data_IF_965015716823
#
_entry.id   IF_965015716823
#
_cell.length_a   1.000
_cell.length_b   1.000
_cell.length_c   1.000
_cell.angle_alpha   90.00
_cell.angle_beta   90.00
_cell.angle_gamma   90.00
#
_symmetry.space_group_name_H-M   'P 1'
#
loop_
_entity.id
_entity.type
_entity.pdbx_description
1 polymer ?
#
# COMPACT_ATOMS: atom_id res chain seq x y z
N UNK A 1 -11.89 12.30 7.36
CA UNK A 1 -11.66 11.19 8.28
C UNK A 1 -10.34 11.05 8.13
N UNK A 2 -9.79 10.65 9.30
CA UNK A 2 -8.10 10.40 9.25
C UNK A 2 -7.99 8.76 8.82
N UNK A 3 -7.23 8.76 8.08
CA UNK A 3 -6.58 7.89 7.12
C UNK A 3 -6.64 6.44 8.04
N UNK A 4 -5.95 6.95 9.60
CA UNK A 4 -5.93 6.04 10.46
C UNK A 4 -7.54 5.32 11.00
N UNK A 5 -8.24 6.35 11.02
CA UNK A 5 -9.64 5.74 11.73
C UNK A 5 -9.77 4.84 10.38
N UNK A 6 -9.75 5.26 9.49
CA UNK A 6 -10.11 4.01 7.88
C UNK A 6 -9.35 2.65 8.40
N UNK A 7 -8.20 3.30 8.60
CA UNK A 7 -7.39 1.64 8.70
C UNK A 7 -8.08 0.78 9.73
N UNK A 8 -8.00 1.16 11.04
CA UNK A 8 -8.87 0.62 12.34
C UNK A 8 -10.19 0.11 12.36
N UNK A 9 -10.61 1.07 11.40
CA UNK A 9 -12.14 0.59 11.12
C UNK A 9 -12.16 -0.89 10.19
N UNK A 10 -11.25 -0.93 9.20
CA UNK A 10 -11.20 -2.08 8.41
C UNK A 10 -10.43 -3.34 8.42
N UNK A 11 -9.26 -2.72 9.17
CA UNK A 11 -8.22 -3.65 9.35
C UNK A 11 -7.90 -4.15 10.30
N UNK A 12 -8.23 -3.17 11.62
CA UNK A 12 -8.54 -4.13 13.16
C UNK A 12 -7.60 -3.22 13.96
N UNK A 13 -6.38 -3.90 14.74
CA UNK A 13 -5.16 -2.75 15.60
C UNK A 13 -4.50 -2.25 14.42
N UNK A 14 -4.55 -1.03 14.74
CA UNK A 14 -3.12 -0.46 14.42
C UNK A 14 -1.97 -0.65 15.36
N UNK A 15 -0.95 -1.56 14.66
CA UNK A 15 -0.28 -1.66 15.81
C UNK A 15 1.01 -0.51 15.55
N UNK A 16 2.24 0.27 16.63
CA UNK A 16 2.71 1.25 16.53
C UNK A 16 3.68 1.24 15.45
N UNK A 17 3.69 -0.22 14.85
CA UNK A 17 4.99 -0.53 13.48
C UNK A 17 4.01 0.02 12.17
N UNK A 18 2.57 -0.46 12.00
CA UNK A 18 2.30 -0.04 11.31
C UNK A 18 1.73 1.38 10.69
N UNK A 19 0.92 2.24 12.44
CA UNK A 19 1.15 3.68 12.38
C UNK A 19 2.92 4.42 11.80
N UNK A 20 3.80 3.99 11.77
CA UNK A 20 5.06 4.89 11.35
C UNK A 20 5.13 4.49 9.92
N UNK A 21 4.89 3.42 9.48
CA UNK A 21 4.70 3.40 8.13
C UNK A 21 3.65 3.77 7.35
N UNK A 22 2.32 4.29 7.99
CA UNK A 22 0.83 5.54 7.47
C UNK A 22 1.81 6.44 7.97
N UNK A 23 2.80 7.26 8.39
CA UNK A 23 3.10 8.52 8.83
C UNK A 23 4.75 8.68 7.31
N UNK A 24 4.99 7.51 7.57
CA UNK A 24 5.68 7.39 5.79
C UNK A 24 5.08 7.61 4.51
N UNK A 25 3.80 7.03 4.26
CA UNK A 25 3.41 6.89 3.14
C UNK A 25 2.73 8.38 3.00
N UNK A 26 1.88 9.03 4.37
CA UNK A 26 1.87 10.01 4.19
C UNK A 26 2.98 11.26 3.66
N UNK A 27 3.79 11.24 4.00
CA UNK A 27 4.84 12.26 3.63
C UNK A 27 4.81 12.15 2.25
N UNK A 28 5.43 10.98 1.61
CA UNK A 28 5.47 10.06 0.17
C UNK A 28 4.52 10.68 -0.79
N UNK A 29 3.32 10.46 -0.42
CA UNK A 29 1.76 10.73 -1.15
C UNK A 29 0.53 11.21 -0.54
N UNK A 30 0.03 12.07 -1.35
CA UNK A 30 -1.35 12.22 -1.25
C UNK A 30 -1.78 11.47 -0.19
N UNK A 31 -3.09 11.95 1.01
CA UNK A 31 -3.65 11.55 1.48
C UNK A 31 -4.59 10.65 0.74
N UNK A 32 -5.56 11.20 -0.56
CA UNK A 32 -6.47 10.46 -1.40
C UNK A 32 -6.11 8.99 -2.07
N UNK A 33 -4.31 9.22 -2.12
CA UNK A 33 -4.17 7.53 -2.77
C UNK A 33 -4.16 6.63 -1.84
N UNK A 34 -3.96 7.39 0.02
CA UNK A 34 -3.66 5.89 0.36
C UNK A 34 -4.95 5.51 1.04
N UNK A 35 -5.91 6.65 0.91
CA UNK A 35 -7.20 6.30 1.21
C UNK A 35 -8.20 5.22 0.35
N UNK A 36 -7.55 5.59 -1.48
CA UNK A 36 -8.19 4.71 -1.99
C UNK A 36 -7.53 3.75 -2.61
N UNK A 37 -6.37 3.34 -1.42
CA UNK A 37 -5.52 2.00 -1.57
C UNK A 37 -5.92 1.53 -0.51
N UNK A 38 -6.52 1.89 0.79
CA UNK A 38 -6.76 1.17 1.40
C UNK A 38 -8.56 0.71 1.31
N UNK A 39 -9.14 1.26 0.73
CA UNK A 39 -10.49 0.89 0.47
C UNK A 39 -10.27 -0.19 -1.00
N UNK A 40 -9.28 -0.36 -2.11
CA UNK A 40 -9.00 -0.91 -2.89
C UNK A 40 -8.74 -2.76 -1.81
N UNK A 41 -7.80 -2.72 -1.05
CA UNK A 41 -7.56 -3.74 -0.18
C UNK A 41 -8.36 -3.79 0.62
N UNK A 42 -9.68 -3.43 0.90
CA UNK A 42 -10.73 -3.75 1.80
C UNK A 42 -11.81 -4.46 0.83
N UNK A 43 -11.76 -4.26 0.03
CA UNK A 43 -12.74 -4.45 -1.18
C UNK A 43 -12.06 -6.20 -2.06
N UNK A 44 -10.72 -5.74 -1.82
CA UNK A 44 -10.15 -7.11 -2.09
C UNK A 44 -9.95 -8.39 -1.06
N UNK A 45 -10.69 -7.72 0.29
CA UNK A 45 -10.01 -8.79 1.66
C UNK A 45 -8.86 -8.84 1.95
N UNK A 46 -8.02 -7.80 1.59
CA UNK A 46 -6.14 -8.31 1.41
C UNK A 46 -6.08 -7.02 2.52
N UNK A 47 -6.06 -7.01 3.78
CA UNK A 47 -6.19 -6.48 4.55
C UNK A 47 -4.00 -5.79 5.24
N UNK A 48 -3.40 -6.92 4.19
CA UNK A 48 -2.28 -6.62 4.83
C UNK A 48 -1.59 -5.42 4.56
N UNK A 49 -0.75 -4.50 5.18
CA UNK A 49 -0.11 -3.00 4.41
C UNK A 49 0.74 -3.39 3.53
N UNK A 50 1.77 -3.96 3.53
CA UNK A 50 1.99 -5.09 2.51
C UNK A 50 1.09 -4.73 1.10
N UNK A 51 -0.31 -4.80 0.96
CA UNK A 51 -0.69 -4.99 -0.62
C UNK A 51 -0.95 -3.77 -0.55
N UNK A 52 -1.40 -2.84 0.59
CA UNK A 52 -1.47 -1.01 0.26
C UNK A 52 -0.59 -0.75 -0.22
N UNK A 53 1.01 -0.91 0.55
CA UNK A 53 1.92 -0.49 -0.36
C UNK A 53 2.36 -0.79 -1.83
N UNK A 54 2.15 -1.53 -2.12
CA UNK A 54 2.21 -2.44 -3.54
C UNK A 54 1.24 -1.79 -4.65
N UNK A 55 -0.33 -1.47 -4.00
CA UNK A 55 -0.93 -0.28 -4.34
C UNK A 55 -0.16 1.23 -5.16
N UNK A 56 0.24 1.45 -3.72
CA UNK A 56 0.46 2.97 -3.56
C UNK A 56 2.41 2.88 -4.63
N UNK A 57 3.19 1.74 -4.24
CA UNK A 57 3.97 2.26 -5.56
C UNK A 57 4.11 1.71 -7.14
N UNK A 58 2.59 1.15 -7.34
CA UNK A 58 1.79 0.66 -8.42
C UNK A 58 1.34 2.44 -9.19
N UNK A 59 0.49 2.88 -8.09
CA UNK A 59 0.49 4.31 -9.12
C UNK A 59 1.37 5.53 -8.94
N UNK A 60 2.70 5.64 -8.21
CA UNK A 60 3.68 6.01 -8.23
C UNK A 60 4.39 5.89 -9.35
N UNK A 61 4.28 4.41 -9.88
CA UNK A 61 5.36 3.97 -11.08
C UNK A 61 4.31 4.12 -12.51
N UNK A 62 3.19 3.46 -11.79
CA UNK A 62 2.26 3.70 -13.32
C UNK A 62 0.91 5.07 -13.72
N UNK A 63 1.41 6.25 -12.69
CA UNK A 63 0.41 7.08 -12.80
C UNK A 63 -0.87 6.76 -12.15
N UNK A 64 -1.41 7.52 -11.39
CA UNK A 64 -3.19 7.14 -10.98
C UNK A 64 -4.01 6.91 -12.10
N UNK A 65 -3.64 6.06 -12.78
CA UNK A 65 -4.94 5.68 -14.38
C UNK A 65 -6.06 4.84 -13.43
N UNK A 66 -6.95 5.40 -13.54
CA UNK A 66 -8.42 5.35 -12.97
C UNK A 66 -8.57 3.23 -13.94
N UNK A 67 -8.32 2.71 -12.86
CA UNK A 67 -8.83 1.17 -12.62
C UNK A 67 -9.26 0.42 -14.02
N UNK A 68 -8.99 0.57 -15.67
CA UNK A 68 -9.38 0.06 -16.62
C UNK A 68 -8.45 -0.31 -17.31
N UNK A 69 -7.38 -0.82 -17.08
CA UNK A 69 -6.34 -1.58 -17.86
C UNK A 69 -6.12 -3.07 -17.35
N UNK A 70 -7.12 -3.61 -17.78
CA UNK A 70 -6.80 -5.55 -17.44
C UNK A 70 -5.25 -5.30 -18.61
N UNK A 71 -4.45 -6.31 -18.01
CA UNK A 71 -2.92 -6.94 -18.72
C UNK A 71 -1.93 -6.31 -18.22
N UNK A 72 -1.17 -7.13 -18.05
CA UNK A 72 0.41 -7.14 -18.11
C UNK A 72 1.07 -6.20 -18.08
N UNK A 73 1.55 -5.65 -16.92
CA UNK A 73 3.37 -5.84 -17.36
C UNK A 73 3.90 -6.08 -16.05
N UNK A 74 5.33 -7.17 -16.20
CA UNK A 74 5.98 -7.87 -15.44
C UNK A 74 6.90 -6.66 -14.90
N UNK A 75 6.52 -6.31 -13.49
CA UNK A 75 7.56 -5.64 -12.84
C UNK A 75 7.83 -6.37 -12.03
N UNK A 76 9.37 -7.37 -11.26
CA UNK A 76 10.19 -7.33 -10.31
C UNK A 76 9.86 -7.34 -9.01
N UNK A 77 8.54 -7.73 -8.39
CA UNK A 77 8.60 -6.73 -7.10
C UNK A 77 9.71 -7.18 -6.05
N UNK A 78 11.06 -7.21 -6.24
CA UNK A 78 12.38 -7.50 -5.78
C UNK A 78 12.94 -6.20 -5.00
N UNK A 79 12.42 -5.02 -5.14
CA UNK A 79 12.90 -3.93 -4.39
C UNK A 79 12.97 -3.00 -3.21
N UNK A 80 11.56 -3.46 -2.98
CA UNK A 80 11.36 -2.39 -1.91
C UNK A 80 11.31 -3.94 -0.56
N UNK A 81 11.97 -4.95 -0.75
CA UNK A 81 12.39 -6.06 0.33
C UNK A 81 13.64 -5.49 0.31
N UNK A 82 13.99 -4.10 0.87
CA UNK A 82 15.38 -4.15 1.77
C UNK A 82 15.26 -2.96 2.73
N UNK A 83 13.96 -3.39 4.03
CA UNK A 83 13.97 -2.96 5.14
C UNK A 83 13.64 -4.08 5.96
N UNK A 84 14.22 -4.74 7.19
CA UNK A 84 13.87 -6.11 7.95
C UNK A 84 13.34 -6.77 7.44
N UNK A 85 12.30 -6.48 6.49
CA UNK A 85 11.79 -7.74 5.30
C UNK A 85 12.47 -8.39 4.79
N UNK A 86 13.63 -7.71 4.44
CA UNK A 86 14.58 -7.66 3.06
C UNK A 86 15.30 -9.17 2.35
N UNK A 87 14.57 -9.68 3.43
CA UNK A 87 15.23 -11.38 2.79
C UNK A 87 14.24 -12.29 1.91
N UNK A 88 13.35 -11.13 1.50
CA UNK A 88 12.17 -12.11 0.76
C UNK A 88 12.15 -12.27 -0.54
N UNK A 89 13.38 -11.29 -1.19
CA UNK A 89 13.42 -11.64 -2.48
C UNK A 89 15.03 -11.29 -2.83
N UNK A 90 15.68 -12.37 -3.45
CA UNK A 90 17.24 -12.30 -3.74
C UNK A 90 17.38 -12.74 -4.82
N UNK A 91 18.06 -12.07 -5.69
CA UNK A 91 18.78 -11.83 -6.92
C UNK A 91 19.43 -13.35 -7.89
#
# INVERSE_FOLDING_TARGET
>A
PDIFTLYEQNMGMLTPMIAEELREAEKLYPETWIRDAIKEAVNQNKRKWSYISAILERWSAEGRSDGTYRRDSKTDPDKYIKGKYGHMVRR
#
